data_IF_603733038019
#
_entry.id   IF_603733038019
#
_cell.length_a   1.000
_cell.length_b   1.000
_cell.length_c   1.000
_cell.angle_alpha   90.00
_cell.angle_beta   90.00
_cell.angle_gamma   90.00
#
_symmetry.space_group_name_H-M   'P 1'
#
loop_
_entity.id
_entity.type
_entity.pdbx_description
1 polymer ?
#
# COMPACT_ATOMS: atom_id res chain seq x y z
N UNK A 1 -0.65 5.60 14.48
CA UNK A 1 -1.07 5.41 12.81
C UNK A 1 -2.71 5.29 12.52
N UNK A 2 -3.20 4.26 13.17
CA UNK A 2 -4.37 4.06 13.32
C UNK A 2 -4.98 5.38 13.72
N UNK A 3 -5.12 5.86 14.51
CA UNK A 3 -5.99 7.44 14.98
C UNK A 3 -5.78 8.46 13.37
N UNK A 4 -4.95 8.12 12.50
CA UNK A 4 -4.58 8.83 11.55
C UNK A 4 -5.49 8.48 10.68
N UNK A 5 -5.45 7.85 10.28
CA UNK A 5 -6.67 7.05 9.51
C UNK A 5 -8.24 6.72 9.59
N UNK A 6 -8.33 7.18 11.04
CA UNK A 6 -9.99 7.33 11.90
C UNK A 6 -10.04 8.72 11.36
N UNK A 7 -9.18 9.34 11.57
CA UNK A 7 -9.28 11.13 11.60
C UNK A 7 -9.76 11.89 10.24
N UNK A 8 -8.92 10.52 9.30
CA UNK A 8 -9.33 11.42 7.94
C UNK A 8 -11.01 10.83 6.88
N UNK A 9 -11.20 9.76 7.86
CA UNK A 9 -11.99 9.36 6.98
C UNK A 9 -13.62 10.17 7.59
N UNK A 10 -13.75 11.02 8.64
CA UNK A 10 -14.72 11.78 8.36
C UNK A 10 -14.86 13.22 7.59
N UNK A 11 -14.05 13.83 7.02
CA UNK A 11 -13.90 15.01 6.32
C UNK A 11 -14.09 13.64 4.84
N UNK A 12 -13.95 12.64 4.83
CA UNK A 12 -13.58 12.18 3.12
C UNK A 12 -15.16 11.68 3.12
N UNK A 13 -15.90 11.32 4.21
CA UNK A 13 -17.34 10.73 4.35
C UNK A 13 -18.09 11.73 3.96
N UNK A 14 -18.00 13.28 4.13
CA UNK A 14 -18.40 14.42 3.63
C UNK A 14 -18.32 14.49 2.45
N UNK A 15 -17.20 14.60 1.69
CA UNK A 15 -16.60 15.01 0.32
C UNK A 15 -17.59 13.18 -0.85
N UNK A 16 -17.39 12.45 -0.28
CA UNK A 16 -17.58 11.24 -1.60
C UNK A 16 -19.23 10.71 -1.15
N UNK A 17 -19.82 10.96 0.34
CA UNK A 17 -21.12 10.45 0.50
C UNK A 17 -20.95 8.98 1.39
N UNK A 18 -21.86 8.48 1.63
CA UNK A 18 -22.27 7.34 2.35
C UNK A 18 -22.37 5.84 1.67
N UNK A 19 -22.06 5.78 -0.10
CA UNK A 19 -22.28 5.13 -1.05
C UNK A 19 -21.13 5.33 -2.11
N UNK A 20 -20.05 6.22 -1.82
CA UNK A 20 -18.92 6.41 -2.17
C UNK A 20 -17.76 5.64 -0.61
N UNK A 21 -18.20 5.69 0.40
CA UNK A 21 -17.47 5.31 1.33
C UNK A 21 -18.08 3.52 1.31
N UNK A 22 -19.06 3.34 1.07
CA UNK A 22 -18.89 1.97 0.42
C UNK A 22 -18.52 1.14 -0.20
N UNK A 23 -18.25 1.76 -1.38
CA UNK A 23 -17.54 2.10 -2.83
C UNK A 23 -15.92 1.59 -2.40
N UNK A 24 -15.51 2.46 -1.25
CA UNK A 24 -14.02 2.70 -1.03
C UNK A 24 -13.82 1.61 -0.01
N UNK A 25 -14.72 1.14 0.83
CA UNK A 25 -14.50 0.18 1.57
C UNK A 25 -14.68 -1.17 1.04
N UNK A 26 -15.09 -1.62 0.64
CA UNK A 26 -15.03 -3.07 -0.49
C UNK A 26 -13.95 -3.17 -0.95
N UNK A 27 -13.35 -1.81 -1.94
CA UNK A 27 -11.90 -1.95 -2.91
C UNK A 27 -11.27 -2.28 -2.05
N UNK A 28 -11.20 -1.47 -0.82
CA UNK A 28 -10.14 -1.44 0.27
C UNK A 28 -10.20 -3.23 1.04
N UNK A 29 -11.14 -3.69 1.39
CA UNK A 29 -11.05 -5.19 2.14
C UNK A 29 -10.61 -5.97 0.60
N UNK A 30 -11.18 -6.24 -0.35
CA UNK A 30 -10.26 -7.01 -1.54
C UNK A 30 -9.02 -6.22 -2.09
N UNK A 31 -8.37 -5.63 -1.61
CA UNK A 31 -7.19 -4.83 -1.79
C UNK A 31 -6.44 -5.98 -0.38
N UNK A 32 -7.13 -5.80 0.69
CA UNK A 32 -6.20 -6.33 2.02
C UNK A 32 -6.16 -7.90 2.01
N UNK A 33 -7.19 -8.27 1.13
CA UNK A 33 -7.33 -10.18 1.16
C UNK A 33 -5.66 -10.20 0.21
N UNK A 34 -5.83 -9.41 -0.63
CA UNK A 34 -4.79 -9.61 -1.85
C UNK A 34 -3.44 -9.11 -1.18
N UNK A 35 -3.46 -7.89 -0.47
CA UNK A 35 -2.01 -7.62 -0.24
C UNK A 35 -1.74 -8.76 1.30
N UNK A 36 -2.62 -9.31 2.06
CA UNK A 36 -2.17 -10.41 2.51
C UNK A 36 -1.44 -11.91 2.03
N UNK A 37 -2.44 -12.23 0.97
CA UNK A 37 -1.61 -13.36 -0.10
C UNK A 37 -0.36 -12.73 -0.42
N UNK A 38 0.14 -11.82 -1.20
CA UNK A 38 1.13 -10.93 -1.84
C UNK A 38 2.05 -11.09 -0.96
N UNK A 39 2.15 -10.03 0.07
CA UNK A 39 3.50 -9.26 1.18
C UNK A 39 2.66 -9.18 2.70
N UNK A 40 2.14 -10.17 3.31
CA UNK A 40 1.16 -9.85 4.75
C UNK A 40 3.11 -10.84 5.66
N UNK A 41 3.17 -11.55 5.31
CA UNK A 41 4.14 -12.56 5.97
C UNK A 41 6.03 -12.04 5.48
N UNK A 42 6.08 -10.97 4.58
CA UNK A 42 7.21 -11.13 3.75
C UNK A 42 7.75 -10.13 4.81
N UNK A 43 7.68 -8.96 5.39
CA UNK A 43 8.73 -8.53 6.59
C UNK A 43 9.20 -9.32 7.75
N UNK A 44 8.16 -10.00 8.04
CA UNK A 44 8.58 -11.11 9.64
C UNK A 44 9.52 -11.84 8.53
N UNK A 45 9.24 -12.68 7.65
CA UNK A 45 10.14 -13.57 6.93
C UNK A 45 11.54 -13.54 6.76
N UNK A 46 11.51 -11.92 5.84
CA UNK A 46 12.82 -11.56 5.53
C UNK A 46 13.73 -10.90 7.04
N UNK A 47 13.13 -10.26 8.03
CA UNK A 47 13.15 -9.89 9.19
C UNK A 47 14.23 -11.25 9.81
N UNK A 48 13.05 -12.13 10.36
CA UNK A 48 13.72 -13.97 10.69
C UNK A 48 14.98 -13.86 10.03
N UNK A 49 14.67 -14.20 8.58
CA UNK A 49 16.07 -15.01 7.83
C UNK A 49 17.10 -14.35 7.98
N UNK A 50 17.10 -12.61 7.89
CA UNK A 50 18.13 -11.70 7.86
C UNK A 50 19.00 -11.82 9.34
N UNK A 51 18.01 -11.62 10.25
CA UNK A 51 18.62 -11.72 11.88
C UNK A 51 19.35 -13.17 12.41
N UNK A 52 19.33 -14.26 12.09
CA UNK A 52 19.46 -15.25 11.85
C UNK A 52 20.73 -15.05 11.40
N UNK A 53 21.33 -14.78 10.09
CA UNK A 53 22.46 -14.94 9.38
C UNK A 53 23.41 -13.55 10.03
N UNK A 54 22.71 -12.29 10.11
CA UNK A 54 23.55 -11.45 11.29
C UNK A 54 24.03 -12.06 12.42
N UNK A 55 23.49 -12.87 13.07
CA UNK A 55 23.75 -13.42 14.46
C UNK A 55 25.11 -14.59 14.18
N UNK A 56 25.06 -15.32 13.12
CA UNK A 56 26.12 -15.96 12.65
C UNK A 56 27.47 -15.38 11.74
N UNK A 57 27.41 -13.50 11.58
CA UNK A 57 28.07 -13.03 11.26
C UNK A 57 28.35 -13.79 9.37
N UNK A 58 27.86 -13.96 9.31
CA UNK A 58 27.22 -14.31 7.97
C UNK A 58 26.57 -13.31 6.92
N UNK A 59 27.22 -12.24 7.08
CA UNK A 59 26.78 -10.98 6.14
C UNK A 59 26.46 -10.93 4.76
N UNK A 60 27.49 -12.02 4.22
CA UNK A 60 27.29 -12.61 2.53
C UNK A 60 25.83 -13.42 2.29
N UNK A 61 25.87 -14.07 3.81
CA UNK A 61 24.57 -14.89 3.12
C UNK A 61 23.22 -13.67 3.30
N UNK A 62 22.96 -13.08 4.22
CA UNK A 62 22.12 -11.82 4.65
C UNK A 62 21.73 -11.53 3.42
N UNK A 63 22.60 -10.62 2.64
CA UNK A 63 22.44 -9.75 1.40
C UNK A 63 21.91 -10.56 -0.02
N UNK A 64 22.66 -11.86 0.03
CA UNK A 64 21.70 -12.70 -0.55
C UNK A 64 20.06 -13.07 -0.32
N UNK A 65 19.75 -13.37 0.69
CA UNK A 65 18.63 -13.61 1.28
C UNK A 65 17.86 -12.20 1.13
N UNK A 66 18.18 -10.95 1.44
CA UNK A 66 17.65 -9.54 1.04
C UNK A 66 17.39 -9.50 -0.52
N UNK A 67 18.07 -9.70 -1.58
CA UNK A 67 17.90 -9.76 -2.93
C UNK A 67 16.75 -10.79 -3.01
N UNK A 68 17.04 -11.96 -2.52
CA UNK A 68 15.71 -12.99 -3.08
C UNK A 68 14.69 -12.82 -2.44
N UNK A 69 14.74 -12.36 -1.56
CA UNK A 69 13.40 -11.66 -1.12
C UNK A 69 12.70 -10.36 -1.79
N UNK A 70 13.63 -9.65 -2.25
CA UNK A 70 13.12 -8.59 -3.22
C UNK A 70 12.34 -8.88 -4.92
N UNK A 71 13.25 -10.14 -4.67
CA UNK A 71 12.83 -10.64 -6.10
C UNK A 71 11.75 -11.41 -5.92
N UNK A 72 11.16 -12.61 -4.95
CA UNK A 72 10.01 -12.60 -4.78
C UNK A 72 8.73 -11.66 -4.44
N UNK A 73 8.85 -10.43 -3.81
CA UNK A 73 7.99 -9.55 -3.65
C UNK A 73 7.81 -9.15 -4.73
N UNK A 74 8.96 -8.77 -5.91
CA UNK A 74 8.60 -8.51 -7.41
C UNK A 74 7.58 -9.32 -7.81
N UNK A 75 7.90 -10.88 -7.87
CA UNK A 75 7.20 -11.61 -9.17
C UNK A 75 5.88 -11.83 -7.90
N UNK A 76 5.54 -11.82 -7.18
CA UNK A 76 4.20 -12.50 -6.46
C UNK A 76 3.62 -11.00 -6.06
N UNK A 77 4.07 -9.50 -5.69
CA UNK A 77 3.26 -8.83 -6.22
C UNK A 77 2.71 -8.33 -7.37
N UNK A 78 3.93 -8.55 -8.28
CA UNK A 78 3.76 -8.26 -9.61
C UNK A 78 2.38 -9.01 -10.37
N UNK A 79 2.29 -10.28 -10.06
CA UNK A 79 1.28 -11.60 -10.50
C UNK A 79 -0.35 -11.25 -9.59
N UNK A 80 -0.06 -10.76 -8.20
CA UNK A 80 -1.54 -10.46 -7.39
C UNK A 80 -1.73 -9.25 -8.05
N UNK A 81 -0.48 -8.29 -8.34
CA UNK A 81 -0.80 -6.92 -8.78
C UNK A 81 -1.67 -6.92 -9.98
N UNK A 82 -1.33 -7.56 -10.63
CA UNK A 82 -2.04 -8.02 -12.40
C UNK A 82 -3.00 -8.67 -12.59
N UNK A 83 -3.47 -9.97 -11.42
CA UNK A 83 -4.74 -10.24 -11.68
C UNK A 83 -5.48 -9.18 -11.11
N UNK A 84 -5.36 -8.33 -9.30
CA UNK A 84 -6.22 -7.59 -9.48
C UNK A 84 -6.82 -6.46 -10.23
N UNK A 85 -5.26 -5.92 -11.62
CA UNK A 85 -6.02 -4.99 -12.13
C UNK A 85 -6.79 -5.31 -13.43
N UNK A 86 -6.84 -6.77 -13.69
CA UNK A 86 -7.80 -7.81 -14.73
C UNK A 86 -8.99 -8.38 -14.06
N UNK A 87 -8.38 -9.01 -12.85
CA UNK A 87 -9.75 -9.67 -12.37
C UNK A 87 -10.28 -8.98 -11.22
N UNK A 88 -10.32 -7.49 -11.64
CA UNK A 88 -11.57 -6.32 -10.23
C UNK A 88 -12.57 -6.91 -10.77
N UNK A 89 -13.09 -7.17 -11.89
CA UNK A 89 -14.58 -7.44 -12.35
C UNK A 89 -15.03 -8.88 -12.04
N UNK A 90 -13.73 -10.02 -11.77
CA UNK A 90 -14.53 -10.92 -10.94
C UNK A 90 -14.54 -10.76 -9.33
N UNK A 91 -13.62 -9.86 -9.24
CA UNK A 91 -13.24 -10.36 -7.16
C UNK A 91 -14.77 -9.09 -6.49
N UNK A 92 -15.16 -7.98 -7.49
CA UNK A 92 -16.10 -7.29 -6.92
C UNK A 92 -18.16 -7.88 -7.47
N UNK A 93 -18.53 -7.46 -6.38
CA UNK A 93 -20.02 -8.09 -6.94
C UNK A 93 -20.63 -7.50 -8.38
N UNK A 94 -21.51 -7.59 -9.41
CA UNK A 94 -21.87 -7.47 -10.16
C UNK A 94 -23.03 -6.26 -9.79
N UNK A 95 -23.28 -6.41 -8.92
CA UNK A 95 -24.35 -5.15 -7.96
C UNK A 95 -23.27 -3.68 -7.57
N UNK A 96 -22.21 -4.14 -7.51
CA UNK A 96 -21.34 -3.03 -7.23
C UNK A 96 -20.00 -2.33 -8.33
N UNK A 97 -20.30 -2.55 -9.26
CA UNK A 97 -19.59 -2.13 -10.17
C UNK A 97 -18.65 -1.46 -10.14
N UNK A 98 -19.37 -0.49 -9.64
CA UNK A 98 -18.73 1.36 -9.48
C UNK A 98 -17.40 1.27 -8.57
N UNK A 99 -17.27 0.09 -8.12
CA UNK A 99 -16.19 -0.23 -7.06
C UNK A 99 -14.86 -0.70 -7.64
N UNK A 100 -15.33 -1.18 -9.01
CA UNK A 100 -13.59 -1.55 -9.68
C UNK A 100 -12.74 -0.14 -9.79
N UNK A 101 -12.85 0.39 -10.48
CA UNK A 101 -11.63 1.79 -10.47
C UNK A 101 -11.18 1.94 -9.25
N UNK A 102 -11.59 1.86 -8.39
CA UNK A 102 -11.26 2.00 -7.36
C UNK A 102 -9.89 0.79 -6.96
N UNK A 103 -10.46 -0.12 -7.36
CA UNK A 103 -9.58 -1.36 -6.88
C UNK A 103 -8.86 -1.44 -7.69
N UNK A 104 -8.85 -0.99 -9.13
CA UNK A 104 -7.98 -1.03 -10.20
C UNK A 104 -6.56 0.16 -10.03
N UNK A 105 -7.10 0.76 -9.34
CA UNK A 105 -6.05 1.98 -8.72
C UNK A 105 -5.34 1.52 -7.91
N UNK A 106 -5.74 0.51 -6.84
CA UNK A 106 -5.09 0.10 -5.88
C UNK A 106 -4.13 -1.04 -6.11
N UNK A 107 -4.36 -1.81 -7.46
CA UNK A 107 -3.56 -3.02 -8.14
C UNK A 107 -2.04 -2.33 -7.70
N UNK A 108 -1.32 -1.15 -9.14
CA UNK A 108 -0.21 -1.09 -8.60
C UNK A 108 0.59 -1.22 -7.10
N UNK A 109 -0.27 -0.43 -6.12
CA UNK A 109 0.37 -0.13 -4.63
C UNK A 109 0.20 -2.01 -3.88
N UNK A 110 -0.69 -2.85 -4.18
CA UNK A 110 -0.13 -4.36 -4.00
C UNK A 110 1.65 -4.78 -4.06
N UNK A 111 1.93 -4.22 -5.56
CA UNK A 111 3.43 -4.35 -6.25
C UNK A 111 4.20 -3.99 -4.93
N UNK A 112 4.31 -2.04 -5.07
CA UNK A 112 4.75 -1.65 -4.16
C UNK A 112 4.96 -1.71 -2.67
N UNK A 113 3.81 -2.64 -2.02
CA UNK A 113 4.03 -2.51 -0.84
C UNK A 113 4.64 -4.26 -0.45
N UNK A 114 4.78 -4.98 -1.35
CA UNK A 114 5.48 -5.96 -1.46
C UNK A 114 7.08 -5.87 -1.47
N UNK A 115 7.79 -4.69 -2.15
CA UNK A 115 8.97 -4.11 -2.15
C UNK A 115 9.08 -3.70 -1.01
N UNK A 116 8.28 -2.37 0.30
CA UNK A 116 8.36 -1.81 1.16
C UNK A 116 8.24 -2.60 2.24
N UNK A 117 7.47 -3.71 2.45
CA UNK A 117 7.50 -5.10 3.19
C UNK A 117 8.81 -5.95 3.37
N UNK A 118 9.83 -5.88 2.07
CA UNK A 118 10.81 -6.58 2.52
C UNK A 118 12.28 -5.13 2.69
N UNK A 119 11.91 -4.31 2.37
CA UNK A 119 12.94 -3.04 2.98
C UNK A 119 12.66 -3.06 4.91
N UNK A 120 11.31 -3.00 5.37
CA UNK A 120 10.82 -2.84 6.73
C UNK A 120 11.25 -4.19 7.38
N UNK A 121 11.40 -5.57 6.64
CA UNK A 121 11.68 -6.59 7.25
C UNK A 121 13.28 -6.84 7.61
N UNK A 122 14.27 -5.89 6.42
CA UNK A 122 15.55 -5.45 6.39
C UNK A 122 15.94 -4.48 7.43
N UNK A 123 15.13 -3.92 7.79
CA UNK A 123 15.78 -2.75 9.20
C UNK A 123 15.32 -3.41 10.41
N UNK A 124 14.59 -3.96 10.54
CA UNK A 124 13.80 -4.96 11.35
C UNK A 124 15.05 -6.03 11.71
N UNK A 125 15.17 -6.76 11.07
CA UNK A 125 16.37 -7.73 10.98
C UNK A 125 17.58 -7.33 11.74
N UNK A 126 17.75 -5.79 11.75
CA UNK A 126 19.07 -4.73 12.72
C UNK A 126 18.87 -4.53 13.51
N UNK A 127 17.52 -5.06 14.31
CA UNK A 127 17.16 -4.22 15.23
C UNK A 127 16.88 -2.59 15.38
N UNK A 128 16.72 -2.19 14.09
CA UNK A 128 16.38 -0.63 14.41
C UNK A 128 14.93 -0.99 13.86
N UNK A 129 13.92 -0.27 14.45
CA UNK A 129 12.52 -0.04 14.26
C UNK A 129 11.96 0.91 13.37
N UNK A 130 13.04 2.09 13.90
CA UNK A 130 12.77 3.39 14.01
C UNK A 130 12.37 4.10 12.57
N UNK A 131 13.29 3.28 11.37
CA UNK A 131 12.81 3.63 9.69
C UNK A 131 10.88 3.16 9.70
N UNK A 132 11.11 1.99 10.24
CA UNK A 132 10.00 0.98 9.89
C UNK A 132 8.29 1.95 10.46
N UNK A 133 8.70 2.28 11.53
CA UNK A 133 8.05 3.43 12.68
C UNK A 133 7.26 4.70 11.87
N UNK A 134 8.55 5.21 11.22
CA UNK A 134 8.77 6.76 10.42
C UNK A 134 8.10 6.43 9.34
N UNK A 135 8.19 5.30 8.54
CA UNK A 135 7.32 5.12 7.03
C UNK A 135 5.88 4.72 7.02
N UNK A 136 5.81 4.11 7.98
CA UNK A 136 3.98 4.56 8.75
C UNK A 136 3.81 5.39 9.12
N UNK A 137 3.99 6.36 9.69
CA UNK A 137 3.67 7.42 9.66
C UNK A 137 3.64 8.28 8.69
N UNK A 138 4.50 8.31 7.86
CA UNK A 138 4.84 8.97 6.59
C UNK A 138 3.71 8.27 5.52
N UNK A 139 3.79 7.14 5.54
CA UNK A 139 2.11 6.44 4.62
C UNK A 139 0.90 7.13 5.68
N UNK A 140 0.46 6.85 6.43
CA UNK A 140 -0.50 7.36 6.74
C UNK A 140 -1.10 8.41 6.44
N UNK A 141 0.16 9.82 6.78
CA UNK A 141 -0.17 11.23 6.61
C UNK A 141 -0.53 11.79 5.37
N UNK A 142 0.28 10.56 4.03
CA UNK A 142 0.47 11.11 3.14
C UNK A 142 -0.90 10.50 2.15
N UNK A 143 -1.50 9.07 2.83
CA UNK A 143 -2.78 8.74 2.44
C UNK A 143 -4.00 9.91 2.68
N UNK A 144 -3.97 10.40 4.18
CA UNK A 144 -4.84 10.87 4.55
C UNK A 144 -5.05 12.53 3.53
N UNK A 145 -3.70 13.02 3.02
CA UNK A 145 -3.26 13.72 2.28
C UNK A 145 -4.16 13.71 0.79
N UNK A 146 -3.69 12.99 0.48
CA UNK A 146 -3.98 12.98 -0.86
C UNK A 146 -5.21 12.20 -1.27
N UNK A 147 -5.66 11.13 -0.16
CA UNK A 147 -7.06 10.98 -0.20
C UNK A 147 -8.24 12.02 -0.67
N UNK A 148 -7.83 13.22 0.67
CA UNK A 148 -8.74 13.72 0.59
C UNK A 148 -8.78 15.07 -0.99
N UNK A 149 -7.69 15.47 -1.41
CA UNK A 149 -7.53 16.11 -2.64
C UNK A 149 -7.28 15.27 -4.04
N UNK A 150 -7.42 14.10 -3.81
CA UNK A 150 -7.48 13.19 -5.16
C UNK A 150 -9.18 12.79 -5.00
N UNK A 151 -9.46 12.89 -4.10
CA UNK A 151 -11.07 12.39 -4.00
C UNK A 151 -12.06 13.85 -4.25
N UNK A 152 -11.44 14.84 -4.06
CA UNK A 152 -12.13 15.92 -4.60
C UNK A 152 -11.86 16.35 -5.87
N UNK A 153 -10.70 16.03 -6.58
CA UNK A 153 -10.32 16.33 -8.05
C UNK A 153 -10.72 15.57 -8.88
N UNK A 154 -10.75 14.14 -8.40
CA UNK A 154 -11.62 13.19 -9.33
C UNK A 154 -12.96 13.39 -9.62
N UNK A 155 -13.78 14.07 -8.35
CA UNK A 155 -15.39 13.95 -8.24
C UNK A 155 -15.41 15.31 -9.69
N UNK A 156 -14.46 16.75 -9.40
CA UNK A 156 -14.59 17.82 -10.23
C UNK A 156 -14.44 17.34 -11.59
N UNK A 157 -13.43 16.49 -11.79
CA UNK A 157 -12.91 16.12 -13.06
C UNK A 157 -13.51 15.30 -13.89
N UNK A 158 -14.21 14.29 -13.48
CA UNK A 158 -15.13 13.09 -14.03
C UNK A 158 -16.57 12.59 -13.51
N UNK A 159 -17.42 13.80 -12.59
CA UNK A 159 -18.47 13.72 -11.95
C UNK A 159 -19.52 14.30 -13.04
N UNK A 160 -20.55 13.68 -13.42
CA UNK A 160 -21.34 14.17 -13.93
C UNK A 160 -22.91 15.10 -12.95
N UNK A 161 -22.29 14.77 -11.38
CA UNK A 161 -23.38 15.62 -10.66
C UNK A 161 -23.99 14.77 -10.10
N UNK A 162 -24.02 13.01 -10.40
CA UNK A 162 -25.13 12.16 -10.07
C UNK A 162 -24.78 11.55 -8.77
N UNK A 163 -25.70 11.22 -7.90
CA UNK A 163 -24.57 10.84 -6.64
C UNK A 163 -23.55 9.56 -6.64
N UNK A 164 -23.93 8.92 -7.58
CA UNK A 164 -23.20 7.36 -7.72
C UNK A 164 -21.98 7.91 -8.92
N UNK A 165 -22.26 8.63 -9.95
CA UNK A 165 -21.04 9.44 -9.71
C UNK A 165 -20.01 9.89 -9.57
N UNK A 166 -20.21 10.38 -8.34
CA UNK A 166 -19.21 11.31 -7.04
C UNK A 166 -19.21 10.39 -6.44
N UNK A 167 -19.94 9.05 -5.96
CA UNK A 167 -19.24 8.50 -5.34
C UNK A 167 -18.44 7.35 -6.17
N UNK A 168 -18.82 6.56 -7.23
CA UNK A 168 -17.62 5.94 -7.79
C UNK A 168 -16.13 6.85 -7.80
N UNK A 169 -16.37 8.15 -8.74
CA UNK A 169 -15.13 8.86 -8.71
C UNK A 169 -14.53 9.69 -7.61
N UNK A 170 -15.43 9.42 -6.52
CA UNK A 170 -14.47 9.98 -5.31
C UNK A 170 -14.18 8.73 -4.00
N UNK A 171 -14.58 7.52 -4.70
CA UNK A 171 -14.12 6.24 -4.36
C UNK A 171 -12.70 6.33 -5.26
N UNK A 172 -12.60 5.98 -6.52
CA UNK A 172 -11.40 6.55 -7.04
C UNK A 172 -10.25 7.08 -6.38
N UNK A 173 -10.57 8.11 -6.08
CA UNK A 173 -10.05 9.58 -5.69
C UNK A 173 -9.14 8.81 -4.61
N UNK A 174 -9.89 8.65 -3.93
CA UNK A 174 -9.62 8.42 -2.15
C UNK A 174 -8.31 7.26 -2.09
N UNK A 175 -9.00 6.15 -3.08
CA UNK A 175 -7.50 4.78 -3.32
C UNK A 175 -6.42 5.53 -3.83
N UNK A 176 -6.38 6.55 -4.46
CA UNK A 176 -4.84 7.39 -4.76
C UNK A 176 -4.35 7.76 -3.85
N UNK A 177 -4.74 8.01 -2.64
CA UNK A 177 -4.00 8.00 -1.54
C UNK A 177 -2.76 7.24 -0.82
N UNK A 178 -3.54 5.91 -1.26
CA UNK A 178 -2.92 5.10 -0.12
C UNK A 178 -1.88 4.81 -0.86
N UNK A 179 -1.73 4.93 -2.32
CA UNK A 179 -0.93 4.20 -3.02
C UNK A 179 0.17 5.11 -3.29
N UNK A 180 0.17 6.35 -3.06
CA UNK A 180 0.53 7.63 -2.85
C UNK A 180 1.38 7.16 -1.29
N UNK A 181 0.31 7.04 -0.46
CA UNK A 181 1.41 6.94 0.94
C UNK A 181 2.22 5.75 1.08
N UNK A 182 2.19 4.59 0.04
CA UNK A 182 2.70 3.64 -0.06
C UNK A 182 4.24 4.35 -0.92
N UNK A 183 3.83 5.37 -2.00
CA UNK A 183 5.10 5.65 -3.21
C UNK A 183 6.03 6.21 -1.51
N UNK A 184 5.82 7.30 -0.97
CA UNK A 184 6.10 7.85 -0.22
C UNK A 184 6.84 7.55 0.49
N UNK A 185 6.77 6.39 1.45
CA UNK A 185 7.42 5.30 2.45
C UNK A 185 8.25 4.59 1.91
N UNK A 186 8.14 4.29 0.69
CA UNK A 186 9.27 3.21 0.10
C UNK A 186 10.34 4.14 -0.65
N UNK A 187 10.01 5.46 -1.38
CA UNK A 187 11.21 6.62 -1.18
C UNK A 187 11.65 6.49 -0.50
N UNK A 188 10.99 7.21 1.20
CA UNK A 188 11.94 7.26 2.47
C UNK A 188 12.72 6.24 3.05
N UNK A 189 12.11 4.72 2.46
CA UNK A 189 12.96 3.42 3.02
C UNK A 189 14.03 3.40 2.21
N UNK A 190 14.11 3.66 0.97
CA UNK A 190 15.27 3.60 -0.23
C UNK A 190 16.29 4.66 0.37
N UNK A 191 15.82 6.02 0.37
CA UNK A 191 16.93 7.19 0.78
C UNK A 191 17.24 6.32 2.48
N UNK A 192 16.95 5.85 3.13
CA UNK A 192 17.34 5.74 4.71
C UNK A 192 18.58 4.18 4.45
N UNK A 193 17.73 3.57 3.56
CA UNK A 193 18.73 2.30 2.98
C UNK A 193 20.00 2.97 2.18
N UNK A 194 20.10 3.87 1.30
CA UNK A 194 20.91 4.45 0.92
C UNK A 194 22.17 5.21 1.66
N UNK A 195 21.46 5.72 2.34
CA UNK A 195 22.62 6.30 3.37
C UNK A 195 23.30 5.63 4.45
N UNK A 196 22.36 4.29 4.68
CA UNK A 196 23.11 3.55 5.59
C UNK A 196 23.89 2.28 5.03
N UNK A 197 23.64 1.71 3.75
CA UNK A 197 24.36 1.42 3.09
C UNK A 197 25.91 1.71 2.83
N UNK A 198 26.15 3.08 3.35
CA UNK A 198 28.03 3.59 3.18
C UNK A 198 28.36 3.29 4.28
N UNK A 199 27.50 2.91 5.77
CA UNK A 199 28.41 3.03 6.59
C UNK A 199 28.37 1.54 7.69
N UNK A 200 28.03 0.42 6.62
CA UNK A 200 28.09 -0.95 6.61
C UNK A 200 29.12 -0.99 5.67
#
# INVERSE_FOLDING_TARGET
SKVIGLLYKSPLSNIIGSLGMGYTSLAQNAYMILLMIASFSIPQAVSKLISERIALKDYRNAHKFFKGAMIYAMVIGGVVGLFCLFGAGLIIPQNQKDAIPALQILAPTIFLSGILGVFRGYFQAYRNMMPTSISQIIEQVFNAAVSLLAAWGFINAFSDGTENSIAKWGAAGSTVGTGAGVVTALAFMLLVYGVNRRKI
#
